data_IF_409764389622
#
_entry.id   IF_409764389622
#
_cell.length_a   1.000
_cell.length_b   1.000
_cell.length_c   1.000
_cell.angle_alpha   90.00
_cell.angle_beta   90.00
_cell.angle_gamma   90.00
#
_symmetry.space_group_name_H-M   'P 1'
#
loop_
_entity.id
_entity.type
_entity.pdbx_description
1 polymer ?
#
# COMPACT_ATOMS: atom_id res chain seq x y z
N UNK A 1 -80.18 33.02 -10.66
CA UNK A 1 -79.40 33.68 -10.39
C UNK A 1 -78.83 33.60 -8.92
N UNK A 2 -78.01 34.21 -8.39
CA UNK A 2 -77.19 34.00 -6.76
C UNK A 2 -76.50 32.63 -6.54
N UNK A 3 -74.76 32.75 -6.82
CA UNK A 3 -73.60 33.02 -5.66
C UNK A 3 -73.90 31.38 -4.94
N UNK A 4 -72.72 31.14 -3.98
CA UNK A 4 -71.26 30.87 -4.46
C UNK A 4 -70.99 29.82 -3.59
N UNK A 5 -69.41 29.45 -3.40
CA UNK A 5 -68.71 28.66 -2.24
C UNK A 5 -67.81 27.67 -3.53
N UNK A 6 -66.62 27.25 -2.95
CA UNK A 6 -65.88 27.59 -2.92
C UNK A 6 -64.09 26.87 -3.17
N UNK A 7 -63.00 27.57 -3.30
CA UNK A 7 -61.79 27.68 -3.36
C UNK A 7 -60.94 25.97 -2.67
N UNK A 8 -60.51 25.31 -3.07
CA UNK A 8 -59.25 25.17 -2.50
C UNK A 8 -58.13 24.18 -3.38
N UNK A 9 -56.58 25.21 -3.65
CA UNK A 9 -56.04 24.91 -4.91
C UNK A 9 -54.31 24.35 -3.50
N UNK A 10 -54.73 23.27 -3.46
CA UNK A 10 -53.18 22.31 -2.62
C UNK A 10 -51.93 22.18 -3.71
N UNK A 11 -51.26 23.55 -3.50
CA UNK A 11 -50.18 23.84 -4.47
C UNK A 11 -48.51 22.93 -3.52
N UNK A 12 -48.87 21.91 -3.28
CA UNK A 12 -46.92 21.27 -2.13
C UNK A 12 -45.97 21.62 -2.93
N UNK A 13 -45.56 22.66 -2.47
CA UNK A 13 -44.29 23.21 -2.71
C UNK A 13 -43.04 22.18 -2.15
N UNK A 14 -42.85 21.10 -2.45
CA UNK A 14 -41.68 20.49 -1.85
C UNK A 14 -40.02 21.19 -2.06
N UNK A 15 -40.17 22.08 -1.28
CA UNK A 15 -38.60 22.37 -1.01
C UNK A 15 -37.95 21.13 -0.18
N UNK A 16 -37.10 19.94 -1.19
CA UNK A 16 -36.28 19.30 -1.06
C UNK A 16 -34.84 19.73 -0.99
N UNK A 17 -34.04 20.32 0.43
CA UNK A 17 -32.96 20.86 0.21
C UNK A 17 -32.31 19.18 0.32
N UNK A 18 -31.46 18.96 -1.47
CA UNK A 18 -30.88 18.15 -1.03
C UNK A 18 -29.42 18.52 -0.48
N UNK A 19 -29.11 18.17 0.43
CA UNK A 19 -27.71 18.34 1.08
C UNK A 19 -27.02 17.43 -0.06
N UNK A 20 -26.20 18.17 -0.76
CA UNK A 20 -25.01 18.05 -1.64
C UNK A 20 -23.83 18.32 -0.62
N UNK A 21 -23.13 17.18 -0.21
CA UNK A 21 -21.94 17.08 0.15
C UNK A 21 -20.68 17.94 -0.27
N UNK A 22 -20.68 19.00 0.36
CA UNK A 22 -19.73 20.21 -0.07
C UNK A 22 -18.29 19.55 0.07
N UNK A 23 -17.85 18.19 -0.10
CA UNK A 23 -16.63 17.79 -0.01
C UNK A 23 -17.38 15.90 -0.76
N UNK A 24 -16.33 15.32 -1.84
CA UNK A 24 -16.48 14.11 -2.42
C UNK A 24 -16.08 13.79 -3.14
N UNK A 25 -16.04 12.11 -3.72
CA UNK A 25 -15.30 11.36 -4.97
C UNK A 25 -15.91 12.57 -6.03
N UNK A 26 -14.93 13.17 -7.05
CA UNK A 26 -15.34 13.35 -7.54
C UNK A 26 -14.34 13.01 -9.24
N UNK A 27 -14.70 12.40 -10.29
CA UNK A 27 -14.10 11.84 -11.37
C UNK A 27 -13.53 13.19 -12.44
N UNK A 28 -11.80 12.53 -11.68
CA UNK A 28 -11.53 13.92 -13.37
C UNK A 28 -10.96 13.61 -14.34
N UNK A 29 -11.39 14.13 -15.02
CA UNK A 29 -10.73 13.08 -16.79
C UNK A 29 -9.43 14.22 -16.85
N UNK A 30 -8.42 13.65 -16.63
CA UNK A 30 -6.88 13.75 -17.01
C UNK A 30 -6.85 14.59 -18.35
N UNK A 31 -6.51 15.41 -19.74
CA UNK A 31 -6.45 15.23 -21.20
C UNK A 31 -4.92 14.62 -20.74
N UNK A 32 -4.55 13.48 -21.39
CA UNK A 32 -3.01 12.94 -21.37
C UNK A 32 -3.17 11.92 -22.16
N UNK A 33 -3.07 11.02 -23.14
CA UNK A 33 -3.50 10.65 -23.87
C UNK A 33 -2.78 8.93 -23.64
N UNK A 34 -3.10 7.86 -24.26
CA UNK A 34 -2.69 6.53 -24.32
C UNK A 34 -2.34 5.76 -23.55
N UNK A 35 -3.09 5.96 -21.92
CA UNK A 35 -2.94 4.65 -21.09
C UNK A 35 -4.09 4.00 -21.13
N UNK A 36 -4.56 2.56 -21.69
CA UNK A 36 -5.33 1.86 -21.16
C UNK A 36 -5.81 1.47 -19.83
N UNK A 37 -5.02 1.85 -18.99
CA UNK A 37 -4.87 2.10 -17.26
C UNK A 37 -6.20 3.20 -17.12
N UNK A 38 -6.03 4.44 -17.86
CA UNK A 38 -6.76 5.56 -17.29
C UNK A 38 -8.29 5.49 -17.23
N UNK A 39 -8.45 4.65 -16.41
CA UNK A 39 -10.08 5.00 -15.36
C UNK A 39 -9.68 6.00 -14.63
N UNK A 40 -10.44 6.96 -15.30
CA UNK A 40 -11.02 8.72 -14.05
C UNK A 40 -10.81 8.03 -12.67
N UNK A 41 -9.75 8.15 -11.94
CA UNK A 41 -9.48 7.57 -10.36
C UNK A 41 -10.67 9.20 -9.52
N UNK A 42 -11.48 8.57 -8.70
CA UNK A 42 -12.04 9.28 -7.96
C UNK A 42 -11.15 10.21 -6.94
N UNK A 43 -11.01 11.63 -7.75
CA UNK A 43 -10.40 12.55 -6.64
C UNK A 43 -11.16 12.89 -5.69
N UNK A 44 -10.68 12.83 -4.10
CA UNK A 44 -11.69 13.80 -3.27
C UNK A 44 -10.27 15.05 -3.33
N UNK A 45 -11.87 16.17 -3.45
CA UNK A 45 -11.82 17.48 -3.24
C UNK A 45 -11.96 17.89 -1.75
N UNK A 46 -10.96 18.68 -1.04
CA UNK A 46 -11.17 18.98 0.40
C UNK A 46 -11.83 20.30 0.52
N UNK A 47 -12.26 21.11 1.22
CA UNK A 47 -12.47 22.38 1.02
C UNK A 47 -12.06 23.07 2.52
N UNK A 48 -11.83 24.31 2.61
CA UNK A 48 -10.97 24.74 3.70
C UNK A 48 -12.32 24.83 5.07
N UNK A 49 -11.93 24.67 6.30
CA UNK A 49 -12.69 24.56 7.52
C UNK A 49 -13.35 25.87 7.70
N UNK A 50 -14.86 25.69 7.46
CA UNK A 50 -15.85 26.74 8.09
C UNK A 50 -16.20 27.24 9.73
N UNK A 51 -16.47 28.49 9.54
CA UNK A 51 -16.29 28.93 10.78
C UNK A 51 -18.09 28.42 11.68
N UNK A 52 -18.73 27.62 10.83
CA UNK A 52 -20.08 27.32 11.05
C UNK A 52 -20.13 25.93 11.68
N UNK A 53 -18.78 25.34 11.37
CA UNK A 53 -18.71 23.72 11.39
C UNK A 53 -18.50 23.75 12.96
N UNK A 54 -19.04 22.65 13.29
CA UNK A 54 -18.69 21.96 14.15
C UNK A 54 -17.95 20.84 14.55
N UNK A 55 -17.61 20.42 15.87
CA UNK A 55 -16.19 19.54 15.81
C UNK A 55 -16.36 17.88 15.24
N UNK A 56 -17.70 17.87 14.46
CA UNK A 56 -17.68 16.49 14.02
C UNK A 56 -17.33 16.70 12.36
N UNK A 57 -17.92 17.97 12.14
CA UNK A 57 -18.03 18.41 10.72
C UNK A 57 -16.71 18.96 10.25
N UNK A 58 -15.65 19.49 11.30
CA UNK A 58 -14.06 19.73 11.56
C UNK A 58 -13.23 18.69 10.70
N UNK A 59 -13.22 17.24 11.74
CA UNK A 59 -12.79 16.22 11.67
C UNK A 59 -13.16 15.40 10.52
N UNK A 60 -14.51 15.37 9.74
CA UNK A 60 -14.99 14.60 8.44
C UNK A 60 -14.13 15.43 7.50
N UNK A 61 -13.98 17.26 7.69
CA UNK A 61 -13.63 17.76 6.31
C UNK A 61 -11.92 17.74 6.18
N UNK A 62 -11.52 17.42 7.66
CA UNK A 62 -9.88 17.16 8.16
C UNK A 62 -9.61 15.59 7.41
N UNK A 63 -10.46 14.59 7.59
CA UNK A 63 -10.45 13.52 6.40
C UNK A 63 -10.44 13.55 4.95
N UNK A 64 -11.44 14.27 4.37
CA UNK A 64 -11.04 14.35 3.25
C UNK A 64 -10.04 15.62 2.79
N UNK A 65 -9.53 16.79 3.97
CA UNK A 65 -8.35 16.93 3.64
C UNK A 65 -6.65 16.02 3.54
N UNK A 66 -6.96 15.43 4.34
CA UNK A 66 -5.85 14.08 4.39
C UNK A 66 -6.09 13.28 3.32
N UNK A 67 -7.29 12.84 3.29
CA UNK A 67 -6.97 12.09 1.63
C UNK A 67 -6.70 12.97 -0.10
N UNK A 68 -6.82 13.77 0.10
CA UNK A 68 -6.77 15.33 -0.63
C UNK A 68 -5.49 15.94 -0.77
N UNK A 69 -4.35 15.51 0.48
CA UNK A 69 -3.60 15.72 1.00
C UNK A 69 -2.01 15.95 -0.32
N UNK A 70 -1.73 14.82 -1.10
CA UNK A 70 -1.02 14.95 -2.05
C UNK A 70 -1.43 15.64 -3.10
N UNK A 71 -2.92 16.06 -3.75
CA UNK A 71 -2.87 16.94 -4.82
C UNK A 71 -2.88 18.45 -4.59
N UNK A 72 -3.63 18.65 -3.20
CA UNK A 72 -3.37 20.21 -2.57
C UNK A 72 -2.89 20.15 -1.23
N UNK A 73 -1.81 20.33 -0.85
CA UNK A 73 -1.17 20.47 0.64
C UNK A 73 -1.95 21.49 1.54
N UNK A 74 -2.14 22.72 0.57
CA UNK A 74 -2.53 23.83 1.34
C UNK A 74 -3.95 23.82 2.21
N UNK A 75 -4.61 23.19 1.51
CA UNK A 75 -5.90 22.60 2.42
C UNK A 75 -6.05 22.47 3.94
N UNK A 76 -5.02 21.22 4.12
CA UNK A 76 -5.21 20.57 5.23
C UNK A 76 -4.50 21.33 6.71
N UNK A 77 -3.88 22.44 6.30
CA UNK A 77 -2.89 23.09 6.56
C UNK A 77 -3.68 23.75 7.15
N UNK A 78 -4.88 24.65 6.77
CA UNK A 78 -5.84 25.50 7.35
C UNK A 78 -6.92 25.05 8.12
N UNK A 79 -6.97 22.83 8.58
CA UNK A 79 -7.09 22.65 9.76
C UNK A 79 -6.35 22.87 10.44
N UNK A 80 -5.43 22.61 11.09
CA UNK A 80 -4.57 22.83 12.09
C UNK A 80 -4.00 24.48 12.59
N UNK A 81 -3.73 24.58 14.10
CA UNK A 81 -3.49 25.65 14.86
C UNK A 81 -2.18 25.80 14.25
N UNK A 82 -1.60 27.06 14.41
CA UNK A 82 -0.05 27.58 14.29
C UNK A 82 1.00 26.48 14.72
N UNK A 83 0.78 26.00 16.44
CA UNK A 83 1.13 25.31 16.45
C UNK A 83 1.30 23.63 16.02
N UNK A 84 0.38 23.25 15.70
CA UNK A 84 0.04 21.69 15.27
C UNK A 84 0.76 21.86 13.52
N UNK A 85 0.48 22.94 13.01
CA UNK A 85 1.62 23.11 11.68
C UNK A 85 2.41 23.08 11.51
N UNK A 86 3.12 23.96 12.64
CA UNK A 86 4.61 23.86 12.34
C UNK A 86 5.30 22.22 13.01
N UNK A 87 4.57 21.55 13.72
CA UNK A 87 5.24 20.05 14.20
C UNK A 87 4.74 18.92 13.39
N UNK A 88 3.51 19.32 12.58
CA UNK A 88 3.30 17.89 12.11
C UNK A 88 3.68 17.71 10.89
N UNK A 89 4.20 16.25 10.32
CA UNK A 89 4.82 16.18 9.13
C UNK A 89 4.16 14.79 8.06
N UNK A 90 3.61 15.51 7.25
CA UNK A 90 2.94 14.45 6.13
C UNK A 90 3.80 13.46 5.72
N UNK A 91 5.32 13.00 5.86
CA UNK A 91 5.92 12.30 5.42
C UNK A 91 5.93 10.59 6.42
N UNK A 92 5.04 10.73 7.39
CA UNK A 92 4.89 9.61 8.60
C UNK A 92 3.90 8.54 7.66
N UNK A 93 3.76 7.45 8.25
CA UNK A 93 2.82 6.58 7.35
C UNK A 93 1.91 6.36 7.78
N UNK A 94 0.86 5.97 6.82
CA UNK A 94 -0.68 6.26 6.66
C UNK A 94 -1.49 5.32 7.17
N UNK A 95 -2.68 5.61 8.82
CA UNK A 95 -3.24 5.04 8.96
C UNK A 95 -4.22 4.23 8.35
N UNK A 96 -4.81 3.67 8.67
CA UNK A 96 -6.01 3.25 7.18
C UNK A 96 -7.26 2.42 8.60
N UNK A 97 -8.27 3.31 7.88
CA UNK A 97 -8.98 3.12 9.17
C UNK A 97 -10.55 2.29 8.33
N UNK A 98 -11.38 1.57 9.04
CA UNK A 98 -12.48 1.59 8.79
C UNK A 98 -13.56 2.88 7.85
N UNK A 99 -14.48 2.68 6.76
CA UNK A 99 -15.24 3.89 6.31
C UNK A 99 -16.29 4.25 7.36
N UNK A 100 -16.33 3.72 8.30
CA UNK A 100 -17.36 4.20 9.14
C UNK A 100 -16.49 4.40 10.58
N UNK A 101 -16.78 5.64 11.16
CA UNK A 101 -16.19 6.41 12.30
C UNK A 101 -17.16 6.78 12.84
N UNK A 102 -16.69 6.93 14.00
CA UNK A 102 -17.86 8.16 15.41
C UNK A 102 -16.35 9.48 15.72
N UNK A 103 -17.25 10.52 16.20
CA UNK A 103 -16.61 11.77 16.55
C UNK A 103 -17.51 11.93 17.51
N UNK A 104 -16.55 11.80 19.09
CA UNK A 104 -17.09 12.36 20.28
C UNK A 104 -17.00 13.30 21.10
N UNK A 105 -17.12 13.89 22.30
CA UNK A 105 -15.85 14.41 22.67
C UNK A 105 -14.93 13.64 24.15
N UNK A 106 -14.18 13.92 24.74
CA UNK A 106 -13.83 12.84 25.35
C UNK A 106 -14.38 13.16 27.18
N UNK A 107 -14.64 11.96 27.45
CA UNK A 107 -15.42 12.19 29.05
C UNK A 107 -14.31 12.55 30.07
N UNK A 108 -12.99 12.66 29.96
CA UNK A 108 -11.78 13.04 31.25
C UNK A 108 -11.14 14.44 30.55
N UNK A 109 -11.44 15.63 31.20
CA UNK A 109 -10.77 16.80 30.89
C UNK A 109 -10.34 17.95 30.20
N UNK A 110 -10.65 19.24 30.72
CA UNK A 110 -9.76 19.99 30.06
C UNK A 110 -10.45 20.19 28.70
N UNK A 111 -10.55 21.83 28.39
CA UNK A 111 -10.92 22.27 26.69
C UNK A 111 -10.98 21.41 25.39
N UNK A 112 -12.36 21.16 25.29
CA UNK A 112 -12.16 20.50 23.75
C UNK A 112 -11.65 19.40 22.90
N UNK A 113 -11.48 18.68 23.86
CA UNK A 113 -10.89 17.31 23.12
C UNK A 113 -12.00 16.57 22.71
N UNK A 114 -11.73 15.87 20.99
CA UNK A 114 -12.60 15.21 20.23
C UNK A 114 -11.57 13.69 20.11
N UNK A 115 -12.41 12.44 20.05
CA UNK A 115 -11.88 10.90 19.47
C UNK A 115 -12.64 10.41 18.65
N UNK A 116 -11.82 10.43 17.51
CA UNK A 116 -12.58 9.85 16.56
C UNK A 116 -12.30 8.14 16.78
N UNK A 117 -13.17 7.52 16.57
CA UNK A 117 -13.26 5.76 17.07
C UNK A 117 -13.63 5.09 15.77
N UNK A 118 -12.95 4.82 15.18
CA UNK A 118 -12.36 3.96 13.96
C UNK A 118 -12.16 2.54 14.40
N UNK A 119 -12.37 1.94 13.57
CA UNK A 119 -11.48 0.66 13.32
C UNK A 119 -10.52 0.24 12.81
N UNK A 120 -9.11 0.63 13.06
CA UNK A 120 -7.37 0.41 12.23
C UNK A 120 -7.75 -0.68 11.22
N UNK A 121 -7.33 -0.74 10.42
CA UNK A 121 -7.30 -2.16 9.69
C UNK A 121 -6.04 -2.72 8.87
N UNK A 122 -5.44 -1.46 8.81
CA UNK A 122 -3.92 -1.50 8.26
C UNK A 122 -3.13 -0.24 8.44
N UNK A 123 -1.96 -0.22 7.91
CA UNK A 123 -0.66 0.71 7.48
C UNK A 123 0.09 0.49 6.79
N UNK A 124 -0.21 1.78 5.93
CA UNK A 124 0.97 1.79 4.68
C UNK A 124 2.37 2.42 5.19
N UNK A 125 3.57 1.86 5.42
CA UNK A 125 4.57 2.37 5.64
C UNK A 125 5.31 3.35 4.88
N UNK A 126 6.29 4.13 4.92
CA UNK A 126 6.76 5.08 4.08
C UNK A 126 7.80 4.18 3.30
N UNK A 127 7.88 3.01 3.38
CA UNK A 127 8.67 2.17 2.29
C UNK A 127 7.58 1.63 1.01
N UNK A 128 6.13 2.11 1.43
CA UNK A 128 4.67 1.97 0.59
C UNK A 128 4.33 0.52 0.94
N UNK A 129 5.07 -0.31 2.06
CA UNK A 129 4.48 -1.75 2.34
C UNK A 129 3.20 -1.84 2.70
N UNK A 130 1.99 -2.74 2.36
CA UNK A 130 1.08 -2.51 3.23
C UNK A 130 0.99 -3.52 4.07
N UNK A 131 0.87 -3.11 5.78
CA UNK A 131 0.50 -4.19 6.79
C UNK A 131 -0.48 -3.93 7.44
N UNK A 132 -1.49 -5.16 6.85
CA UNK A 132 -2.94 -5.68 7.59
C UNK A 132 -2.37 -5.50 9.01
N UNK A 133 -3.53 -4.70 9.75
CA UNK A 133 -4.17 -4.89 11.33
C UNK A 133 -4.77 -6.02 11.50
N UNK A 134 -4.63 -6.90 13.25
CA UNK A 134 -5.68 -7.39 13.49
C UNK A 134 -5.53 -7.05 14.70
N UNK A 135 -6.81 -7.06 15.59
CA UNK A 135 -7.45 -6.86 17.14
C UNK A 135 -7.71 -5.29 16.89
N UNK A 136 -7.43 -5.32 18.64
CA UNK A 136 -8.42 -3.80 18.65
C UNK A 136 -7.49 -2.70 18.11
N UNK A 137 -7.88 -2.17 17.32
CA UNK A 137 -7.33 -0.58 16.70
C UNK A 137 -7.38 0.50 17.71
N UNK A 138 -6.10 1.04 17.78
CA UNK A 138 -5.84 2.35 18.98
C UNK A 138 -7.02 3.16 18.51
N UNK A 139 -7.76 3.71 19.72
CA UNK A 139 -8.71 5.39 19.53
C UNK A 139 -7.54 6.04 18.84
N UNK A 140 -8.20 6.92 18.11
CA UNK A 140 -7.59 8.30 17.38
C UNK A 140 -8.18 9.85 17.85
N UNK A 141 -7.00 9.89 18.54
CA UNK A 141 -7.45 11.12 19.72
C UNK A 141 -7.16 12.35 18.92
N UNK A 142 -8.46 13.72 18.64
CA UNK A 142 -7.64 14.96 17.99
C UNK A 142 -8.56 15.93 19.27
N UNK A 143 -7.48 16.52 19.62
CA UNK A 143 -7.69 18.01 20.42
C UNK A 143 -7.86 19.00 19.60
N UNK A 144 -8.99 19.46 19.41
CA UNK A 144 -9.86 20.82 19.06
C UNK A 144 -9.30 21.93 19.78
N UNK A 145 -9.32 23.40 19.29
CA UNK A 145 -9.10 24.67 19.99
C UNK A 145 -9.61 25.39 18.88
N UNK A 146 -10.31 26.62 19.18
CA UNK A 146 -10.98 27.59 19.04
C UNK A 146 -9.75 28.69 18.81
N UNK A 147 -9.25 28.83 17.31
CA UNK A 147 -8.86 29.99 16.94
C UNK A 147 -8.89 30.77 15.99
N UNK A 148 -9.15 32.01 16.34
CA UNK A 148 -9.80 32.90 15.83
C UNK A 148 -11.45 32.86 15.57
N UNK A 149 -12.08 32.09 16.80
CA UNK A 149 -13.35 31.65 16.99
C UNK A 149 -13.63 30.41 15.66
N UNK A 150 -12.84 29.62 15.01
CA UNK A 150 -13.26 28.72 14.16
C UNK A 150 -12.80 27.52 14.89
N UNK A 151 -13.00 26.42 14.86
CA UNK A 151 -12.53 25.08 15.58
C UNK A 151 -10.87 24.53 14.40
N UNK A 152 -9.93 24.46 14.90
CA UNK A 152 -8.90 23.98 14.41
C UNK A 152 -8.50 22.66 15.32
N UNK A 153 -7.24 21.90 14.85
CA UNK A 153 -6.56 20.57 15.21
C UNK A 153 -5.71 21.24 16.00
N UNK A 154 -5.29 21.27 17.27
CA UNK A 154 -4.23 21.38 17.93
C UNK A 154 -2.98 20.01 18.14
N UNK A 155 -3.56 19.13 18.27
CA UNK A 155 -2.39 18.52 18.11
C UNK A 155 -2.54 17.21 17.05
N UNK A 156 -1.88 16.55 16.10
CA UNK A 156 -2.07 15.74 15.17
C UNK A 156 -0.98 14.52 14.93
N UNK A 157 -1.10 13.74 15.10
CA UNK A 157 -0.16 12.61 14.72
C UNK A 157 0.93 12.45 13.57
N UNK A 158 1.61 12.45 13.41
CA UNK A 158 2.37 12.41 12.05
C UNK A 158 1.70 11.33 11.01
N UNK A 159 2.19 11.76 9.68
CA UNK A 159 0.94 10.91 8.55
C UNK A 159 -0.32 11.57 8.86
N UNK A 160 -0.65 10.18 7.94
CA UNK A 160 -2.05 11.05 7.32
C UNK A 160 -3.05 9.59 8.02
N UNK A 161 -4.44 9.89 7.84
CA UNK A 161 -5.35 8.94 8.49
C UNK A 161 -6.42 8.50 7.52
N UNK A 162 -6.61 7.61 6.44
CA UNK A 162 -7.48 7.42 5.53
C UNK A 162 -8.45 6.20 5.74
N UNK A 163 -9.12 6.91 5.38
CA UNK A 163 -10.62 5.66 5.17
C UNK A 163 -10.25 4.19 3.79
N UNK A 164 -10.91 3.06 4.61
CA UNK A 164 -10.48 1.91 3.05
C UNK A 164 -10.98 2.46 2.11
N UNK A 165 -12.18 3.30 2.17
CA UNK A 165 -12.37 3.94 0.36
C UNK A 165 -11.87 4.89 -0.11
N UNK A 166 -10.79 5.80 0.82
CA UNK A 166 -9.70 6.84 0.72
C UNK A 166 -9.05 5.92 -0.24
N UNK A 167 -8.27 5.03 0.53
CA UNK A 167 -7.27 3.74 0.14
C UNK A 167 -7.38 3.16 -1.24
N UNK A 168 -8.36 2.74 -1.44
CA UNK A 168 -8.85 2.30 -2.58
C UNK A 168 -8.95 3.25 -3.96
N UNK A 169 -9.40 4.31 -3.95
CA UNK A 169 -9.44 5.23 -4.49
C UNK A 169 -7.62 6.20 -5.21
N UNK A 170 -7.12 6.43 -4.16
CA UNK A 170 -6.61 6.89 -3.95
C UNK A 170 -5.07 6.04 -4.24
N UNK A 171 -4.71 4.61 -4.16
CA UNK A 171 -3.60 3.80 -4.07
C UNK A 171 -3.72 2.64 -4.99
N UNK A 172 -2.90 1.78 -5.17
CA UNK A 172 -2.77 0.48 -5.91
C UNK A 172 -1.88 -0.41 -5.32
N UNK A 173 -1.88 -1.48 -4.89
CA UNK A 173 -1.66 -2.22 -4.88
C UNK A 173 -0.95 -2.96 -6.07
N UNK A 174 0.57 -3.13 -5.61
CA UNK A 174 1.39 -3.52 -7.18
C UNK A 174 2.29 -4.42 -6.57
N UNK A 175 2.85 -4.91 -7.69
CA UNK A 175 3.92 -6.31 -7.71
C UNK A 175 5.30 -5.77 -8.08
N UNK A 176 6.34 -4.74 -7.14
CA UNK A 176 7.34 -5.27 -8.06
C UNK A 176 8.16 -5.54 -7.92
N UNK A 177 9.24 -6.50 -8.53
CA UNK A 177 10.24 -7.31 -8.82
C UNK A 177 11.39 -6.77 -9.06
N UNK A 178 12.14 -7.47 -7.90
CA UNK A 178 13.43 -7.67 -7.88
C UNK A 178 14.42 -8.78 -7.22
N UNK A 179 15.80 -8.29 -7.75
CA UNK A 179 16.68 -9.67 -7.79
C UNK A 179 17.05 -10.22 -6.52
N UNK A 180 17.12 -11.59 -6.44
CA UNK A 180 17.29 -12.35 -5.75
C UNK A 180 18.67 -11.86 -5.04
N UNK A 181 19.63 -12.03 -3.75
CA UNK A 181 21.01 -11.76 -3.47
C UNK A 181 22.05 -13.54 -4.01
N UNK A 182 20.98 -14.15 -4.71
CA UNK A 182 21.91 -15.21 -5.17
C UNK A 182 22.77 -15.72 -6.53
N UNK A 183 23.36 -16.38 -6.79
CA UNK A 183 24.63 -16.38 -8.18
C UNK A 183 23.24 -16.15 -9.36
N UNK A 184 21.82 -16.97 -9.31
CA UNK A 184 21.24 -17.15 -10.35
C UNK A 184 20.57 -15.76 -10.54
N UNK A 185 20.18 -15.05 -9.43
CA UNK A 185 19.72 -13.91 -9.47
C UNK A 185 18.24 -13.61 -10.30
N UNK A 186 17.28 -14.55 -9.52
CA UNK A 186 15.63 -14.59 -9.45
C UNK A 186 14.60 -14.11 -9.15
N UNK A 187 13.82 -13.43 -9.92
CA UNK A 187 12.71 -12.38 -9.34
C UNK A 187 12.03 -12.55 -8.00
N UNK A 188 12.18 -11.89 -7.14
CA UNK A 188 11.47 -12.16 -5.88
C UNK A 188 10.81 -11.20 -6.08
N UNK A 189 8.87 -11.16 -5.41
CA UNK A 189 8.00 -10.40 -5.84
C UNK A 189 8.05 -9.06 -4.18
N UNK A 190 8.00 -8.07 -4.48
CA UNK A 190 7.44 -7.34 -3.48
C UNK A 190 6.11 -6.75 -3.72
N UNK A 191 5.15 -6.82 -2.52
CA UNK A 191 3.79 -6.51 -2.87
C UNK A 191 3.53 -5.35 -1.94
N UNK A 192 3.29 -3.89 -2.76
CA UNK A 192 3.64 -2.13 -2.27
C UNK A 192 2.12 -1.85 -2.58
N UNK A 193 2.05 -0.80 -1.76
CA UNK A 193 0.63 -0.08 -2.16
C UNK A 193 1.02 1.24 -2.69
N UNK A 194 1.40 1.61 -3.57
CA UNK A 194 1.66 2.68 -4.29
C UNK A 194 0.68 3.75 -4.52
N UNK A 195 0.85 4.72 -4.03
CA UNK A 195 -0.05 6.16 -4.56
C UNK A 195 0.46 6.77 -6.15
N UNK A 196 -1.39 6.79 -6.43
CA UNK A 196 -1.83 7.05 -7.68
C UNK A 196 -1.24 8.77 -7.91
N UNK A 197 -0.66 9.40 -8.34
CA UNK A 197 -0.34 10.98 -8.52
C UNK A 197 -0.70 11.52 -10.02
N UNK A 198 -1.27 12.68 -9.58
CA UNK A 198 -1.69 13.04 -11.03
C UNK A 198 -0.79 13.68 -11.99
N UNK A 199 0.53 13.81 -11.50
CA UNK A 199 1.69 14.59 -12.26
C UNK A 199 2.34 13.61 -13.06
N UNK A 200 2.29 12.14 -12.71
CA UNK A 200 2.63 11.02 -12.92
C UNK A 200 2.01 10.19 -13.43
N UNK A 201 2.96 9.38 -14.69
CA UNK A 201 2.03 8.49 -15.10
C UNK A 201 2.13 6.83 -14.09
N UNK A 202 1.20 6.29 -14.07
CA UNK A 202 1.27 4.40 -13.10
C UNK A 202 2.58 3.87 -13.47
N UNK A 203 3.29 4.18 -14.46
CA UNK A 203 4.47 3.36 -15.06
C UNK A 203 5.93 4.05 -14.54
N UNK A 204 5.59 5.80 -14.55
CA UNK A 204 6.47 6.34 -13.93
C UNK A 204 6.54 6.18 -12.92
N UNK A 205 5.49 5.90 -11.93
CA UNK A 205 5.67 5.64 -10.07
C UNK A 205 6.25 4.76 -10.07
N UNK A 206 5.73 3.36 -10.86
CA UNK A 206 6.03 1.91 -10.25
C UNK A 206 7.86 2.27 -10.83
N UNK A 207 8.81 2.69 -11.77
CA UNK A 207 10.12 2.81 -11.98
C UNK A 207 10.87 3.84 -11.24
N UNK A 208 10.13 4.78 -10.78
CA UNK A 208 10.45 5.50 -9.42
C UNK A 208 10.74 4.67 -7.96
N UNK A 209 9.80 4.19 -7.87
CA UNK A 209 9.46 2.62 -6.63
C UNK A 209 10.97 1.95 -6.90
N UNK A 210 11.39 1.18 -8.13
CA UNK A 210 12.06 0.22 -8.31
C UNK A 210 13.73 0.86 -8.28
N UNK A 211 14.26 2.39 -8.63
CA UNK A 211 14.76 3.01 -7.88
C UNK A 211 15.10 3.34 -6.71
N UNK A 212 14.43 3.02 -5.70
CA UNK A 212 14.20 3.13 -4.09
C UNK A 212 14.67 1.45 -3.54
N UNK A 213 14.82 1.93 -2.62
CA UNK A 213 15.33 0.05 -1.12
C UNK A 213 14.06 -0.53 -1.65
N UNK A 214 14.15 -1.94 -1.75
CA UNK A 214 12.50 -2.66 -1.30
C UNK A 214 12.39 -2.60 -0.18
N UNK A 215 11.13 -2.82 0.30
CA UNK A 215 10.01 -2.89 1.43
C UNK A 215 11.14 -3.77 2.59
N UNK A 216 10.91 -3.14 3.91
CA UNK A 216 11.54 -3.22 5.31
C UNK A 216 11.83 -5.47 5.17
N UNK A 217 10.58 -5.96 5.11
CA UNK A 217 10.27 -7.23 4.43
C UNK A 217 11.18 -7.82 3.63
N UNK A 218 11.71 -7.38 2.71
CA UNK A 218 12.79 -8.19 1.69
C UNK A 218 14.11 -7.53 2.40
N UNK A 219 14.37 -6.36 2.50
CA UNK A 219 16.07 -5.36 2.82
C UNK A 219 16.61 -6.67 3.04
N UNK A 220 18.30 -6.74 2.56
CA UNK A 220 18.85 -7.51 2.47
C UNK A 220 18.85 -8.73 1.87
N UNK A 221 17.53 -9.29 1.63
CA UNK A 221 17.38 -10.77 0.49
C UNK A 221 17.47 -10.44 -0.79
N UNK A 222 16.89 -9.07 -1.28
CA UNK A 222 16.26 -8.68 -2.40
C UNK A 222 17.64 -7.59 -3.00
N UNK A 223 17.84 -7.08 -3.83
CA UNK A 223 18.75 -5.94 -4.81
C UNK A 223 17.96 -5.19 -6.11
N UNK A 224 18.10 -4.12 -6.62
CA UNK A 224 18.09 -3.82 -7.80
C UNK A 224 18.87 -3.57 -8.68
N UNK A 225 18.33 -3.58 -10.03
CA UNK A 225 19.34 -4.15 -10.84
C UNK A 225 19.96 -2.83 -11.26
N UNK A 226 19.14 -1.18 -11.02
CA UNK A 226 19.42 0.06 -11.26
C UNK A 226 20.84 0.45 -10.23
N UNK A 227 22.19 0.29 -10.25
CA UNK A 227 23.28 1.05 -10.23
C UNK A 227 22.83 2.26 -9.22
N UNK A 228 23.54 2.98 -8.52
CA UNK A 228 23.41 3.85 -7.46
C UNK A 228 23.57 4.81 -8.61
N UNK A 229 22.73 5.99 -8.68
CA UNK A 229 22.48 7.26 -8.99
C UNK A 229 22.19 7.06 -10.64
N UNK A 230 21.38 5.71 -10.79
CA UNK A 230 20.27 6.29 -12.10
C UNK A 230 19.19 7.18 -11.61
N UNK A 231 18.47 7.98 -12.37
CA UNK A 231 17.33 8.34 -12.25
C UNK A 231 16.39 8.77 -13.66
N UNK A 232 15.49 8.90 -13.09
CA UNK A 232 14.29 8.23 -14.35
C UNK A 232 14.10 10.02 -14.96
N UNK A 233 14.75 10.28 -15.94
CA UNK A 233 14.36 11.55 -16.48
C UNK A 233 12.80 11.12 -17.54
N UNK A 234 12.22 9.99 -17.98
CA UNK A 234 11.24 10.42 -18.72
C UNK A 234 10.69 9.46 -18.34
N UNK A 235 9.27 9.01 -18.85
CA UNK A 235 8.28 7.84 -18.74
C UNK A 235 7.15 8.23 -19.86
N UNK A 236 7.22 7.87 -21.06
CA UNK A 236 5.95 7.67 -22.07
C UNK A 236 5.47 6.16 -22.30
N UNK A 237 4.29 6.21 -22.39
CA UNK A 237 3.49 4.95 -22.58
C UNK A 237 3.33 5.30 -24.05
N UNK A 238 2.54 4.37 -24.80
CA UNK A 238 1.84 4.48 -26.04
C UNK A 238 1.19 3.47 -26.20
N UNK A 239 0.53 2.73 -27.25
CA UNK A 239 -0.50 1.89 -27.81
C UNK A 239 0.34 0.92 -27.92
N UNK A 240 1.54 0.78 -28.29
CA UNK A 240 2.37 -0.45 -28.33
C UNK A 240 4.24 -0.70 -28.08
N UNK A 241 3.95 0.35 -27.16
CA UNK A 241 5.38 0.49 -26.03
C UNK A 241 5.37 1.33 -25.12
N UNK A 242 6.22 0.88 -24.09
CA UNK A 242 6.07 1.82 -23.04
C UNK A 242 8.28 2.52 -23.33
N UNK A 243 8.42 4.00 -23.44
CA UNK A 243 9.29 4.40 -23.64
C UNK A 243 10.17 5.21 -22.07
N UNK A 244 11.27 4.53 -21.85
CA UNK A 244 11.97 5.07 -20.67
C UNK A 244 13.12 5.32 -20.48
N UNK A 245 13.24 6.87 -20.36
CA UNK A 245 14.51 7.30 -20.31
C UNK A 245 15.28 7.73 -18.75
N UNK A 246 16.44 7.06 -18.91
CA UNK A 246 17.04 6.87 -17.88
C UNK A 246 18.53 8.06 -17.49
N UNK A 247 19.27 8.63 -16.79
CA UNK A 247 20.47 9.14 -16.68
C UNK A 247 21.20 8.33 -15.66
N UNK A 248 22.49 8.54 -15.47
CA UNK A 248 23.41 7.82 -14.63
C UNK A 248 24.20 6.69 -15.29
N UNK A 249 24.39 5.84 -14.37
CA UNK A 249 25.72 4.62 -14.79
C UNK A 249 25.12 3.26 -15.39
N UNK A 250 24.36 3.65 -16.48
CA UNK A 250 23.76 2.24 -16.80
C UNK A 250 24.70 1.29 -17.94
N UNK A 251 25.58 2.34 -18.77
CA UNK A 251 26.79 1.93 -19.71
C UNK A 251 27.45 1.01 -19.05
N UNK A 252 27.79 0.90 -17.91
CA UNK A 252 29.49 0.49 -17.43
C UNK A 252 28.09 -1.22 -17.05
N UNK A 253 27.20 -1.37 -17.39
CA UNK A 253 26.62 -2.84 -16.77
C UNK A 253 26.96 -4.13 -18.24
N UNK A 254 27.35 -5.13 -17.58
CA UNK A 254 27.71 -5.85 -18.70
C UNK A 254 25.84 -6.63 -19.16
N UNK A 255 26.28 -7.71 -20.30
CA UNK A 255 25.40 -8.09 -20.92
C UNK A 255 24.12 -8.93 -19.62
N UNK A 256 24.90 -9.62 -18.47
CA UNK A 256 24.13 -10.46 -17.71
C UNK A 256 23.16 -9.26 -16.35
N UNK A 257 23.77 -8.37 -16.37
CA UNK A 257 23.65 -7.27 -15.57
C UNK A 257 22.28 -6.46 -15.83
N UNK A 258 22.92 -6.47 -17.14
CA UNK A 258 21.38 -5.55 -18.20
C UNK A 258 20.36 -6.39 -18.54
N UNK A 259 20.65 -7.55 -18.52
CA UNK A 259 19.77 -8.47 -18.93
C UNK A 259 18.55 -8.58 -17.72
N UNK A 260 18.98 -8.86 -16.42
CA UNK A 260 18.29 -8.77 -15.32
C UNK A 260 17.74 -7.36 -14.79
N UNK A 261 18.26 -6.35 -14.79
CA UNK A 261 17.84 -4.85 -14.85
C UNK A 261 16.27 -4.84 -15.71
N UNK A 262 16.26 -5.45 -16.86
CA UNK A 262 15.35 -5.31 -18.01
C UNK A 262 14.39 -6.02 -17.78
N UNK A 263 14.86 -7.43 -16.77
CA UNK A 263 13.45 -8.49 -16.79
C UNK A 263 13.08 -8.03 -15.29
N UNK A 264 13.35 -7.13 -13.87
CA UNK A 264 13.15 -6.45 -13.05
C UNK A 264 11.95 -5.22 -13.39
N UNK A 265 12.30 -4.92 -14.86
CA UNK A 265 11.65 -3.58 -14.74
C UNK A 265 10.44 -4.17 -15.98
N UNK A 266 10.93 -5.03 -16.94
CA UNK A 266 9.19 -5.79 -17.49
C UNK A 266 8.46 -6.77 -16.76
N UNK A 267 8.66 -7.48 -15.44
CA UNK A 267 8.14 -7.89 -15.15
C UNK A 267 6.79 -7.17 -13.91
N UNK A 268 7.72 -6.25 -13.48
CA UNK A 268 7.36 -5.00 -12.71
C UNK A 268 5.98 -4.46 -13.35
N UNK A 269 6.30 -4.18 -14.79
CA UNK A 269 5.32 -3.21 -15.54
C UNK A 269 4.37 -4.15 -16.12
N UNK A 270 4.78 -5.55 -16.54
CA UNK A 270 3.60 -6.34 -17.12
C UNK A 270 2.58 -6.56 -15.80
N UNK A 271 3.29 -7.40 -14.86
CA UNK A 271 2.63 -7.20 -13.86
C UNK A 271 1.46 -6.79 -13.14
N UNK A 272 1.87 -5.41 -13.31
CA UNK A 272 0.73 -4.19 -13.19
C UNK A 272 0.37 -3.86 -14.30
N UNK A 273 -0.10 -4.22 -15.64
CA UNK A 273 -0.96 -4.13 -16.77
C UNK A 273 -0.39 -3.25 -17.37
N UNK A 274 0.49 -2.44 -16.73
CA UNK A 274 1.56 -1.37 -17.86
C UNK A 274 1.98 -1.45 -19.03
N UNK A 275 2.57 -2.60 -19.11
CA UNK A 275 3.46 -3.05 -20.08
C UNK A 275 2.95 -4.87 -21.18
N UNK A 276 1.74 -4.93 -20.92
CA UNK A 276 1.07 -5.97 -21.52
C UNK A 276 0.78 -6.09 -23.20
N UNK A 277 1.59 -7.05 -23.68
CA UNK A 277 1.89 -6.96 -25.07
C UNK A 277 2.58 -5.54 -25.67
N UNK A 278 3.45 -4.94 -25.18
CA UNK A 278 3.85 -4.05 -25.30
C UNK A 278 5.32 -3.79 -25.10
N UNK A 279 5.91 -3.39 -26.37
CA UNK A 279 7.53 -3.26 -25.95
C UNK A 279 8.19 -2.69 -25.19
N UNK A 280 9.34 -2.54 -24.46
CA UNK A 280 9.55 -1.91 -23.68
C UNK A 280 11.20 -1.12 -24.17
N UNK A 281 11.31 0.64 -24.58
CA UNK A 281 12.17 0.91 -25.08
C UNK A 281 12.97 1.58 -23.76
N UNK A 282 14.35 1.35 -23.64
CA UNK A 282 14.91 1.83 -22.67
C UNK A 282 16.02 3.00 -23.07
N UNK A 283 15.67 4.19 -23.12
CA UNK A 283 16.96 5.29 -23.23
C UNK A 283 17.96 6.22 -21.78
N UNK A 284 18.92 6.22 -22.41
CA UNK A 284 20.24 6.70 -22.01
C UNK A 284 20.46 7.94 -22.02
N UNK A 285 20.08 9.16 -21.52
CA UNK A 285 20.56 10.10 -21.91
C UNK A 285 19.85 10.79 -23.18
N UNK A 286 18.49 10.53 -23.79
CA UNK A 286 18.12 10.62 -24.72
C UNK A 286 17.77 9.68 -25.64
N UNK A 287 19.95 8.45 -25.88
CA UNK A 287 19.65 7.64 -26.80
C UNK A 287 19.36 6.12 -26.61
N UNK A 288 18.99 5.46 -28.03
CA UNK A 288 18.62 4.01 -27.73
C UNK A 288 19.37 3.42 -26.97
N UNK A 289 19.00 2.95 -26.29
CA UNK A 289 20.10 1.66 -24.85
C UNK A 289 19.83 0.59 -24.71
N UNK A 290 18.12 -0.09 -25.00
CA UNK A 290 17.80 -1.22 -25.08
C UNK A 290 16.61 -1.33 -25.53
N UNK A 291 15.78 -2.51 -26.21
CA UNK A 291 14.68 -2.61 -26.74
C UNK A 291 13.91 -4.25 -26.63
N UNK A 292 13.09 -3.92 -25.76
CA UNK A 292 12.86 -5.53 -24.94
C UNK A 292 11.64 -5.82 -25.60
N UNK A 293 10.90 -6.77 -26.07
CA UNK A 293 10.00 -7.38 -26.73
C UNK A 293 8.80 -7.85 -25.60
N UNK A 294 7.55 -7.67 -25.90
CA UNK A 294 6.33 -8.00 -25.56
C UNK A 294 6.55 -9.47 -24.57
N UNK A 295 7.30 -10.59 -24.53
CA UNK A 295 7.77 -11.92 -24.09
C UNK A 295 8.70 -12.09 -23.04
N UNK A 296 8.56 -12.07 -21.97
CA UNK A 296 9.20 -12.09 -20.71
C UNK A 296 9.97 -13.83 -20.87
N UNK A 297 11.32 -13.50 -20.89
CA UNK A 297 11.54 -15.18 -20.33
C UNK A 297 11.36 -15.71 -18.98
N UNK A 298 10.69 -16.72 -19.26
CA UNK A 298 10.52 -17.28 -18.05
C UNK A 298 10.92 -17.70 -17.10
N UNK A 299 13.09 -17.62 -17.60
CA UNK A 299 13.91 -18.44 -16.57
C UNK A 299 13.82 -17.27 -15.78
N UNK A 300 13.42 -16.11 -15.60
CA UNK A 300 13.47 -15.04 -13.83
C UNK A 300 12.72 -15.85 -13.25
N UNK A 301 11.96 -16.16 -12.98
CA UNK A 301 11.14 -16.97 -11.81
C UNK A 301 11.61 -17.74 -11.84
N UNK A 302 11.13 -18.74 -10.25
CA UNK A 302 11.37 -19.52 -9.74
C UNK A 302 9.95 -20.35 -10.10
N UNK A 303 10.45 -21.35 -10.54
CA UNK A 303 9.22 -22.59 -11.20
C UNK A 303 8.88 -23.58 -9.75
N UNK A 304 9.25 -22.92 -8.71
CA UNK A 304 8.83 -23.63 -7.22
C UNK A 304 7.52 -23.49 -7.07
N UNK A 305 6.91 -24.93 -6.35
CA UNK A 305 5.58 -24.76 -6.21
C UNK A 305 4.28 -23.91 -5.73
N UNK A 306 3.29 -23.80 -6.61
CA UNK A 306 2.71 -22.69 -6.57
C UNK A 306 1.49 -22.76 -5.42
N UNK A 307 1.84 -23.16 -3.77
CA UNK A 307 1.16 -23.47 -2.93
C UNK A 307 1.96 -22.18 -2.09
N UNK A 308 1.55 -21.13 -1.92
CA UNK A 308 1.96 -20.46 -0.90
C UNK A 308 1.28 -20.65 0.56
N UNK A 309 2.96 -20.31 1.54
CA UNK A 309 2.50 -20.89 3.40
C UNK A 309 2.60 -19.54 3.96
N UNK A 310 1.92 -19.03 5.14
CA UNK A 310 1.73 -18.16 6.07
C UNK A 310 1.86 -19.07 7.44
N UNK A 311 2.50 -18.04 8.67
CA UNK A 311 2.36 -18.86 10.04
C UNK A 311 1.65 -17.86 10.90
N UNK A 312 1.01 -17.60 11.88
CA UNK A 312 0.06 -17.17 12.88
C UNK A 312 -0.33 -17.56 13.96
N UNK A 313 0.48 -17.39 14.73
CA UNK A 313 0.59 -17.68 16.88
C UNK A 313 0.67 -19.00 16.28
N UNK A 314 2.02 -19.22 15.94
CA UNK A 314 2.71 -20.66 16.01
C UNK A 314 1.91 -21.27 15.19
N UNK A 315 1.35 -21.31 14.27
CA UNK A 315 0.50 -22.53 13.25
C UNK A 315 0.91 -22.18 11.54
N UNK A 316 1.04 -22.88 10.92
CA UNK A 316 1.58 -23.49 9.43
C UNK A 316 0.54 -23.07 8.85
N UNK A 317 -0.06 -22.51 7.49
CA UNK A 317 -1.25 -22.37 7.35
C UNK A 317 -0.91 -22.42 5.72
N UNK A 318 -1.73 -23.26 5.02
CA UNK A 318 -1.69 -23.01 3.49
C UNK A 318 -2.84 -21.82 2.96
N UNK A 319 -2.03 -20.77 2.36
CA UNK A 319 -2.81 -19.64 1.61
C UNK A 319 -3.80 -20.35 0.84
N UNK A 320 -5.06 -19.87 0.82
CA UNK A 320 -6.25 -19.96 0.19
C UNK A 320 -6.94 -18.48 -1.00
N UNK A 321 -7.04 -18.77 -2.30
CA UNK A 321 -7.74 -17.95 -3.09
C UNK A 321 -8.75 -16.99 -2.12
N UNK A 322 -9.39 -17.36 -1.17
CA UNK A 322 -10.31 -16.59 -0.26
C UNK A 322 -9.93 -17.37 1.12
N UNK A 323 -10.04 -16.12 2.18
CA UNK A 323 -10.49 -16.49 3.46
C UNK A 323 -8.90 -16.33 4.04
N UNK A 324 -8.48 -17.01 5.44
CA UNK A 324 -7.78 -17.19 6.24
C UNK A 324 -7.08 -18.36 5.95
N UNK A 325 -6.88 -18.86 4.93
CA UNK A 325 -6.63 -19.88 4.91
C UNK A 325 -6.74 -21.28 5.70
N UNK A 326 -5.94 -22.53 5.06
CA UNK A 326 -6.44 -23.62 6.21
C UNK A 326 -4.84 -24.24 6.63
N UNK A 327 -5.33 -24.54 7.84
CA UNK A 327 -3.66 -25.05 8.83
C UNK A 327 -3.58 -26.05 7.91
N UNK A 328 -2.35 -26.21 7.84
CA UNK A 328 -1.59 -27.49 7.19
C UNK A 328 -1.89 -28.79 7.70
N UNK A 329 -1.63 -29.67 7.28
CA UNK A 329 -2.11 -31.11 8.18
C UNK A 329 -0.64 -31.93 8.90
N UNK A 330 -0.95 -32.02 9.68
CA UNK A 330 0.09 -32.64 10.84
C UNK A 330 0.47 -31.83 12.22
N UNK A 331 1.44 -31.96 12.92
CA UNK A 331 1.69 -31.20 13.74
C UNK A 331 2.25 -29.46 13.60
N UNK A 332 2.84 -29.39 12.57
CA UNK A 332 2.96 -28.19 12.05
C UNK A 332 1.41 -26.64 12.28
N UNK A 333 0.02 -27.59 11.64
CA UNK A 333 -0.75 -26.89 11.81
C UNK A 333 -1.71 -26.84 13.22
N UNK A 334 -0.85 -26.96 14.26
CA UNK A 334 -0.93 -27.54 15.62
C UNK A 334 -0.67 -25.80 16.10
N UNK A 335 -1.61 -25.34 17.25
CA UNK A 335 -1.04 -24.10 17.88
C UNK A 335 0.07 -24.14 18.61
N UNK A 336 1.72 -23.66 18.66
CA UNK A 336 2.64 -24.10 19.15
C UNK A 336 3.08 -22.74 19.54
N UNK A 337 2.92 -21.84 20.54
CA UNK A 337 3.04 -20.54 21.05
C UNK A 337 5.14 -20.75 21.35
N UNK A 338 5.55 -21.19 21.51
CA UNK A 338 7.13 -21.56 21.80
C UNK A 338 7.47 -21.25 19.95
N UNK A 339 6.47 -21.58 19.57
CA UNK A 339 7.41 -21.44 18.12
C UNK A 339 7.71 -20.28 17.17
N UNK A 340 8.25 -20.28 16.56
CA UNK A 340 8.59 -18.84 16.15
C UNK A 340 9.73 -19.06 14.75
N UNK A 341 9.81 -17.73 13.79
CA UNK A 341 11.08 -17.60 12.81
C UNK A 341 10.93 -19.48 12.44
N UNK A 342 9.96 -19.24 11.45
CA UNK A 342 9.51 -20.56 10.67
C UNK A 342 10.33 -20.40 9.31
N UNK A 343 11.04 -21.56 8.38
CA UNK A 343 11.52 -21.71 7.67
C UNK A 343 10.78 -23.13 6.68
N UNK A 344 10.53 -22.81 5.54
CA UNK A 344 9.88 -24.03 4.56
C UNK A 344 11.24 -24.42 3.71
N UNK A 345 11.09 -25.84 3.58
CA UNK A 345 11.94 -26.66 2.17
C UNK A 345 11.76 -26.24 0.94
N UNK A 346 12.30 -26.58 0.21
CA UNK A 346 11.78 -26.37 -1.94
C UNK A 346 11.48 -27.77 -1.97
N UNK A 347 12.26 -29.30 -0.98
CA UNK A 347 11.83 -30.41 -1.47
C UNK A 347 10.52 -30.52 -1.60
N UNK A 348 9.65 -31.76 -2.61
CA UNK A 348 8.38 -32.25 -2.48
C UNK A 348 8.04 -33.03 -1.59
N UNK A 349 9.21 -33.59 -0.30
CA UNK A 349 8.46 -33.88 1.08
C UNK A 349 9.35 -32.14 1.93
N UNK A 350 8.16 -31.23 1.51
CA UNK A 350 8.36 -29.85 2.54
C UNK A 350 8.70 -30.40 4.15
N UNK A 351 9.85 -29.88 4.60
CA UNK A 351 10.06 -30.42 5.41
C UNK A 351 9.81 -28.87 6.52
N UNK A 352 9.16 -28.58 7.58
CA UNK A 352 9.67 -27.14 8.33
C UNK A 352 10.14 -27.34 9.46
N UNK A 353 11.13 -26.16 9.61
CA UNK A 353 11.86 -25.45 10.75
C UNK A 353 11.04 -24.56 11.74
N UNK A 354 11.65 -24.89 12.99
CA UNK A 354 11.06 -23.52 13.83
C UNK A 354 11.98 -23.13 15.11
N UNK A 355 12.13 -21.98 14.97
CA UNK A 355 13.06 -21.88 16.65
C UNK A 355 12.05 -21.96 17.52
N UNK A 356 12.73 -22.31 18.81
CA UNK A 356 12.13 -22.70 20.33
C UNK A 356 12.88 -21.89 21.05
N UNK A 357 12.21 -21.67 22.47
CA UNK A 357 13.58 -21.38 23.45
C UNK A 357 14.99 -22.16 23.71
N UNK A 358 14.61 -23.16 23.34
CA UNK A 358 15.56 -24.38 23.20
C UNK A 358 16.30 -24.89 22.06
N UNK A 359 16.27 -24.37 21.12
CA UNK A 359 16.85 -24.77 19.77
C UNK A 359 16.27 -23.99 18.51
N UNK A 360 16.55 -25.31 17.35
CA UNK A 360 15.66 -25.34 16.22
C UNK A 360 14.92 -26.67 16.44
N UNK A 361 13.70 -26.76 15.70
CA UNK A 361 12.76 -27.96 15.68
C UNK A 361 12.57 -27.81 14.32
N UNK A 362 12.61 -29.58 13.64
CA UNK A 362 12.01 -29.24 12.57
C UNK A 362 11.06 -30.64 12.31
N UNK A 363 9.82 -30.80 11.43
CA UNK A 363 8.60 -31.39 11.26
C UNK A 363 8.78 -32.11 9.57
N UNK A 364 8.30 -33.03 9.44
CA UNK A 364 7.89 -32.63 8.16
C UNK A 364 6.31 -32.13 7.83
N UNK A 365 6.10 -31.81 6.86
CA UNK A 365 4.56 -31.39 6.43
C UNK A 365 3.11 -32.84 6.09
N UNK A 366 3.23 -33.74 6.96
CA UNK A 366 2.50 -34.48 6.65
C UNK A 366 1.59 -34.77 8.23
N UNK A 367 1.01 -35.88 7.79
CA UNK A 367 0.02 -36.03 9.22
C UNK A 367 0.68 -36.78 9.59
N UNK A 368 1.49 -37.52 9.88
CA UNK A 368 2.23 -38.64 10.36
C UNK A 368 3.63 -37.79 11.26
N UNK A 369 3.69 -36.75 10.46
CA UNK A 369 5.13 -35.66 10.68
C UNK A 369 5.27 -36.00 12.40
N UNK A 370 6.23 -35.24 12.63
CA UNK A 370 6.55 -34.79 14.48
C UNK A 370 7.48 -34.04 14.23
N UNK A 371 7.57 -33.05 15.24
CA UNK A 371 8.52 -32.26 15.42
C UNK A 371 9.95 -32.87 16.47
N UNK A 372 10.90 -32.53 15.92
CA UNK A 372 12.24 -33.15 16.42
C UNK A 372 13.18 -31.65 16.42
N UNK A 373 13.75 -31.60 18.09
CA UNK A 373 14.41 -30.77 17.79
C UNK A 373 16.03 -31.61 17.82
N UNK A 374 16.57 -30.56 16.44
CA UNK A 374 17.78 -30.68 16.04
C UNK A 374 18.68 -30.14 15.90
N UNK A 375 18.63 -29.13 16.62
CA UNK A 375 19.61 -27.76 16.99
C UNK A 375 19.46 -27.47 18.64
N UNK A 376 20.15 -27.29 19.63
CA UNK A 376 20.08 -27.33 20.76
C UNK A 376 20.24 -25.85 21.19
N UNK A 377 20.25 -25.01 21.55
CA UNK A 377 20.53 -23.53 21.88
C UNK A 377 19.54 -22.67 21.91
N UNK A 378 20.00 -21.30 23.06
CA UNK A 378 19.44 -20.30 23.10
C UNK A 378 19.60 -19.06 22.41
N UNK A 379 20.64 -19.47 21.79
CA UNK A 379 20.94 -17.66 20.85
C UNK A 379 21.17 -18.39 19.65
N UNK A 380 20.53 -18.61 19.05
CA UNK A 380 20.31 -18.82 17.75
C UNK A 380 20.22 -18.28 16.46
N UNK A 381 20.56 -17.85 15.50
CA UNK A 381 19.99 -17.16 14.35
C UNK A 381 18.40 -17.83 13.58
N UNK A 382 17.68 -17.27 13.12
CA UNK A 382 16.23 -17.67 12.61
C UNK A 382 16.57 -18.85 11.55
N UNK A 383 15.81 -20.30 11.61
CA UNK A 383 16.25 -21.33 10.56
C UNK A 383 16.72 -20.97 9.34
N UNK A 384 17.36 -21.48 8.64
CA UNK A 384 17.25 -21.02 6.76
C UNK A 384 17.59 -22.62 6.36
N UNK A 385 16.75 -22.78 4.91
CA UNK A 385 16.80 -23.77 4.24
C UNK A 385 17.88 -23.56 3.33
N UNK A 386 18.93 -24.67 2.92
CA UNK A 386 19.94 -24.43 1.55
C UNK A 386 19.23 -24.60 0.59
N UNK A 387 19.15 -24.28 -0.60
CA UNK A 387 18.48 -24.08 -1.88
C UNK A 387 18.35 -25.70 -2.46
N UNK A 388 19.06 -26.98 -2.15
CA UNK A 388 18.92 -28.03 -2.38
C UNK A 388 18.15 -29.15 -1.41
N UNK A 389 17.51 -28.36 -0.66
CA UNK A 389 16.82 -29.20 1.07
C UNK A 389 17.36 -29.34 1.99
#
# INVERSE_FOLDING_TARGET
MGTAIALAAVVCVGSGCTVIPVSGPYTVNDAGGGDPLNKPFQRMIAVPPLGSWDPDQLIRGLQSAMAAYPDDPTVLAKYLTPKAQAKWKPSGPVTVIEDTFQVSPTERGAEQQYVLKAKQIARIDPDDAYVPLSGNAPELSFVLKKDGGVYRVDELRDGLVLTKSDVARAYRLTNLYYLNNARDRRLVVDRVCLRLKPTESFAQTIVKRLLKEPSAALRGAVGTGFPPGTEVESVGTGEDRVVINFSGPLASLDLSEKSALVAQLRYSLTNNKVANSRTIELQLDGEPYWTEPPNPETRWLDNGGSTPYYTSKGVVHVMSNEGAGVAVSGPAGEANPDFSAFALSRKESALIAARTSTGISVAGLTPEGRWQQVVEGTELTDPTWHRDG
#
